data_IF_902649573476
#
_entry.id   IF_902649573476
#
_cell.length_a   1.000
_cell.length_b   1.000
_cell.length_c   1.000
_cell.angle_alpha   90.00
_cell.angle_beta   90.00
_cell.angle_gamma   90.00
#
_symmetry.space_group_name_H-M   'P 1'
#
loop_
_entity.id
_entity.type
_entity.pdbx_description
1 polymer ?
#
# COMPACT_ATOMS: atom_id res chain seq x y z
N UNK A 1 25.80 45.24 24.75
CA UNK A 1 24.39 45.14 25.06
C UNK A 1 23.60 46.18 26.46
N UNK A 2 22.44 46.27 26.38
CA UNK A 2 21.60 47.06 27.90
C UNK A 2 21.91 45.20 28.61
N UNK A 3 22.12 45.45 30.07
CA UNK A 3 22.45 44.04 30.95
C UNK A 3 20.39 43.86 31.12
N UNK A 4 20.23 45.11 31.09
CA UNK A 4 18.43 45.13 31.49
C UNK A 4 17.88 44.21 30.57
N UNK A 5 18.43 44.23 29.33
CA UNK A 5 17.86 42.77 28.01
C UNK A 5 18.62 41.52 28.15
N UNK A 6 20.05 41.37 28.31
CA UNK A 6 20.44 39.91 29.06
C UNK A 6 19.81 39.46 30.19
N UNK A 7 19.37 40.41 31.41
CA UNK A 7 18.40 39.71 32.46
C UNK A 7 17.47 38.87 31.80
N UNK A 8 16.59 39.49 31.09
CA UNK A 8 15.37 38.70 30.43
C UNK A 8 15.81 37.58 29.54
N UNK A 9 16.57 37.86 28.65
CA UNK A 9 17.11 36.64 27.89
C UNK A 9 18.68 35.52 28.57
N UNK A 10 18.63 36.08 30.24
CA UNK A 10 19.45 34.62 30.70
C UNK A 10 18.24 33.46 31.12
N UNK A 11 17.19 33.25 30.78
CA UNK A 11 16.54 32.66 31.13
C UNK A 11 16.31 31.32 30.18
N UNK A 12 15.90 32.15 29.00
CA UNK A 12 15.94 31.58 27.42
C UNK A 12 17.37 30.64 26.88
N UNK A 13 18.40 31.55 27.79
CA UNK A 13 19.85 30.63 27.15
C UNK A 13 19.62 29.58 28.29
N UNK A 14 19.66 29.38 29.28
CA UNK A 14 19.49 28.57 30.58
C UNK A 14 18.56 27.14 29.97
N UNK A 15 17.53 27.79 29.47
CA UNK A 15 16.37 26.59 28.15
C UNK A 15 17.26 26.27 26.86
N UNK A 16 18.24 26.79 26.45
CA UNK A 16 18.64 26.42 24.76
C UNK A 16 17.70 26.81 24.36
N UNK A 17 16.81 28.42 24.29
CA UNK A 17 15.85 28.86 23.28
C UNK A 17 16.27 29.60 22.71
N UNK A 18 17.53 30.38 22.79
CA UNK A 18 18.07 31.69 21.92
C UNK A 18 19.12 30.87 20.60
N UNK A 19 18.76 31.47 19.75
CA UNK A 19 19.61 31.28 18.32
C UNK A 19 20.97 31.42 18.67
N UNK A 20 22.07 30.45 18.02
CA UNK A 20 22.98 30.69 18.08
C UNK A 20 24.22 31.55 17.79
N UNK A 21 23.56 33.41 17.00
CA UNK A 21 24.46 34.17 17.51
C UNK A 21 23.88 34.99 18.69
N UNK A 22 22.75 34.72 18.96
CA UNK A 22 22.58 35.61 20.02
C UNK A 22 23.41 34.66 21.25
N UNK A 23 23.00 33.33 21.69
CA UNK A 23 23.66 32.91 22.72
C UNK A 23 24.93 33.22 22.57
N UNK A 24 25.94 33.44 21.41
CA UNK A 24 27.37 33.99 21.91
C UNK A 24 27.54 35.02 21.73
N UNK A 25 26.55 36.38 22.00
CA UNK A 25 26.65 37.44 22.28
C UNK A 25 25.98 37.53 24.23
N UNK A 26 25.46 36.69 24.39
CA UNK A 26 25.01 36.84 25.86
C UNK A 26 26.33 36.25 26.57
N UNK A 27 26.71 34.95 25.97
CA UNK A 27 28.12 34.79 26.72
C UNK A 27 29.08 35.39 26.78
N UNK A 28 29.24 36.01 25.82
CA UNK A 28 30.54 37.16 25.62
C UNK A 28 30.07 38.12 26.68
N UNK A 29 29.01 38.61 26.63
CA UNK A 29 28.85 39.63 27.89
C UNK A 29 28.35 39.15 29.14
N UNK A 30 28.03 37.53 29.54
CA UNK A 30 28.36 36.79 30.67
C UNK A 30 29.63 37.20 31.16
N UNK A 31 30.54 37.59 30.24
CA UNK A 31 32.11 37.22 30.76
C UNK A 31 32.98 38.55 30.95
N UNK A 32 32.22 39.28 30.44
CA UNK A 32 32.88 40.93 30.44
C UNK A 32 31.70 41.37 31.73
N UNK A 33 30.84 41.33 32.21
CA UNK A 33 29.77 42.65 33.14
C UNK A 33 30.03 40.97 34.21
N UNK A 34 30.08 41.23 34.93
CA UNK A 34 30.07 40.77 36.85
C UNK A 34 28.55 40.59 37.26
N UNK A 35 27.95 41.43 37.27
CA UNK A 35 26.53 41.79 37.60
C UNK A 35 24.99 40.63 36.51
N UNK A 36 25.67 40.21 35.81
CA UNK A 36 24.95 39.02 34.79
C UNK A 36 26.01 37.68 34.85
N UNK A 37 26.72 37.67 35.35
CA UNK A 37 27.43 36.88 36.13
C UNK A 37 27.25 36.11 37.28
N UNK A 38 26.40 36.92 38.40
CA UNK A 38 26.21 36.63 39.34
C UNK A 38 24.34 36.22 39.24
N UNK A 39 23.99 36.56 38.47
CA UNK A 39 22.27 36.43 38.22
C UNK A 39 22.37 34.90 37.75
N UNK A 40 23.21 34.68 36.41
CA UNK A 40 23.63 33.64 35.81
C UNK A 40 23.52 32.92 36.62
N UNK A 41 24.83 32.84 37.73
CA UNK A 41 25.00 31.45 38.85
C UNK A 41 24.09 31.46 39.62
N UNK A 42 23.17 31.97 40.20
CA UNK A 42 22.15 32.11 40.75
C UNK A 42 20.87 31.37 40.31
N UNK A 43 20.63 31.27 39.05
CA UNK A 43 19.73 31.04 37.79
C UNK A 43 19.86 29.05 37.78
N UNK A 44 21.64 28.78 37.77
CA UNK A 44 22.21 27.56 37.48
C UNK A 44 21.93 27.13 38.75
N UNK A 45 22.39 27.72 40.02
CA UNK A 45 22.01 27.09 41.58
C UNK A 45 20.65 27.13 41.90
N UNK A 46 19.70 27.69 41.65
CA UNK A 46 18.42 26.94 41.57
C UNK A 46 18.15 26.01 40.75
N UNK A 47 18.35 25.75 39.51
CA UNK A 47 18.09 24.41 38.75
C UNK A 47 18.74 23.42 38.84
N UNK A 48 20.07 23.89 40.03
CA UNK A 48 20.66 22.34 40.42
C UNK A 48 19.89 22.09 41.68
N UNK A 49 19.05 22.85 42.80
CA UNK A 49 18.20 22.59 43.28
C UNK A 49 16.98 22.19 42.92
N UNK A 50 16.33 22.49 41.85
CA UNK A 50 15.03 21.93 41.35
C UNK A 50 15.27 20.37 41.40
N UNK A 51 16.67 20.27 40.28
CA UNK A 51 16.94 18.79 40.12
C UNK A 51 17.37 18.15 40.70
N UNK A 52 17.51 18.61 42.00
CA UNK A 52 17.47 17.29 43.53
C UNK A 52 16.44 17.38 44.23
N UNK A 53 15.48 17.94 43.52
CA UNK A 53 13.52 17.33 43.51
C UNK A 53 13.68 16.13 43.25
N UNK A 54 13.50 14.77 43.95
CA UNK A 54 13.17 13.97 43.38
C UNK A 54 12.50 13.60 42.25
N UNK A 55 12.51 12.93 41.05
CA UNK A 55 11.97 12.59 39.49
C UNK A 55 10.71 11.48 40.30
N UNK A 56 9.47 12.12 39.68
CA UNK A 56 8.96 11.16 39.30
C UNK A 56 8.95 10.22 39.02
N UNK A 57 8.43 8.58 39.08
CA UNK A 57 8.97 7.67 39.00
C UNK A 57 8.11 7.76 37.21
N UNK A 58 8.74 7.03 36.37
CA UNK A 58 8.25 7.11 34.78
C UNK A 58 7.02 5.39 35.24
N UNK A 59 6.18 6.02 34.61
CA UNK A 59 5.03 4.43 34.77
C UNK A 59 5.82 3.28 33.52
N UNK A 60 5.29 2.31 34.06
CA UNK A 60 6.31 0.69 33.81
C UNK A 60 5.50 0.45 32.06
N UNK A 61 4.31 1.19 31.74
CA UNK A 61 4.14 0.87 30.32
C UNK A 61 5.22 2.05 29.48
N UNK A 62 5.55 3.19 29.82
CA UNK A 62 6.04 4.07 28.78
C UNK A 62 7.56 3.49 28.27
N UNK A 63 8.42 2.65 29.18
CA UNK A 63 9.52 2.24 29.10
C UNK A 63 8.99 0.94 27.81
N UNK A 64 8.32 -0.07 27.71
CA UNK A 64 8.22 -0.86 26.90
C UNK A 64 7.78 0.15 25.45
N UNK A 65 6.75 1.08 25.70
CA UNK A 65 6.67 1.50 24.10
C UNK A 65 7.60 2.60 23.83
N UNK A 66 8.89 2.88 24.63
CA UNK A 66 9.81 3.42 24.14
C UNK A 66 10.58 2.61 23.77
N UNK A 67 11.06 1.76 24.26
CA UNK A 67 11.73 0.46 23.38
C UNK A 67 11.34 0.12 22.20
N UNK A 68 9.82 -0.69 22.10
CA UNK A 68 8.92 -0.57 20.92
C UNK A 68 9.82 0.69 19.48
N UNK A 69 9.22 1.67 20.01
CA UNK A 69 9.38 2.88 19.26
C UNK A 69 11.00 2.99 18.73
N UNK A 70 11.77 2.33 19.54
CA UNK A 70 13.16 2.89 18.77
C UNK A 70 13.74 1.35 18.26
N UNK A 71 13.08 -0.04 18.20
CA UNK A 71 13.33 -0.95 17.68
C UNK A 71 12.39 -0.68 16.10
N UNK A 72 11.61 -0.40 16.20
CA UNK A 72 10.81 -0.07 14.74
C UNK A 72 11.66 1.08 14.00
N UNK A 73 11.94 2.49 14.36
CA UNK A 73 12.83 3.34 13.84
C UNK A 73 14.03 2.44 13.27
N UNK A 74 14.84 1.18 14.32
CA UNK A 74 15.86 0.57 14.00
C UNK A 74 15.32 -0.42 12.37
N UNK A 75 14.62 -1.15 12.38
CA UNK A 75 13.77 -1.59 11.55
C UNK A 75 13.93 -0.93 10.27
N UNK A 76 13.45 0.46 10.53
CA UNK A 76 13.18 1.33 9.58
C UNK A 76 14.41 1.80 8.60
N UNK A 77 15.42 2.03 9.48
CA UNK A 77 16.57 2.45 8.89
C UNK A 77 17.70 1.03 8.25
N UNK A 78 17.38 -0.09 8.75
CA UNK A 78 18.49 -1.13 8.10
C UNK A 78 17.29 -1.21 6.62
N UNK A 79 15.99 -1.30 6.68
CA UNK A 79 15.41 -1.61 5.23
C UNK A 79 15.84 -0.51 4.49
N UNK A 80 16.53 0.98 4.82
CA UNK A 80 16.22 1.49 3.56
C UNK A 80 18.16 1.25 3.69
N UNK A 81 18.87 1.42 4.38
CA UNK A 81 20.12 1.08 3.78
C UNK A 81 20.49 -0.40 2.78
N UNK A 82 19.43 -1.56 3.46
CA UNK A 82 19.34 -2.89 2.79
C UNK A 82 18.82 -2.32 1.23
N UNK A 83 17.94 -1.81 1.02
CA UNK A 83 17.56 -1.69 -0.18
C UNK A 83 18.48 -0.79 -0.94
N UNK A 84 19.21 0.15 -0.28
CA UNK A 84 20.17 0.87 -0.85
C UNK A 84 21.32 0.32 -1.73
N UNK A 85 22.02 -1.04 -0.53
CA UNK A 85 22.88 -1.49 -1.07
C UNK A 85 22.43 -2.62 -2.15
N UNK A 86 21.56 -3.20 -2.20
CA UNK A 86 20.86 -3.72 -3.23
C UNK A 86 20.55 -3.01 -4.58
N UNK A 87 20.08 -1.38 -4.43
CA UNK A 87 20.18 -1.00 -5.91
C UNK A 87 21.59 -0.86 -6.31
N UNK A 88 22.40 -0.43 -5.06
CA UNK A 88 23.83 0.25 -5.56
C UNK A 88 24.45 -1.43 -6.59
N UNK A 89 24.27 -2.21 -5.67
CA UNK A 89 24.20 -4.01 -6.45
C UNK A 89 23.58 -4.35 -8.15
N UNK A 90 22.48 -3.91 -7.71
CA UNK A 90 21.46 -4.15 -9.19
C UNK A 90 21.99 -3.13 -10.43
N UNK A 91 22.37 -1.46 -9.98
CA UNK A 91 23.40 -0.95 -11.11
C UNK A 91 24.27 -1.38 -11.12
N UNK A 92 25.56 -1.88 -10.45
CA UNK A 92 26.57 -2.30 -11.07
C UNK A 92 26.36 -3.37 -12.14
N UNK A 93 25.62 -4.51 -11.45
CA UNK A 93 25.82 -5.75 -12.57
C UNK A 93 24.80 -5.25 -13.86
N UNK A 94 23.64 -4.07 -13.84
CA UNK A 94 23.42 -3.75 -15.21
C UNK A 94 24.38 -2.76 -15.87
N UNK A 95 25.71 -2.49 -15.27
CA UNK A 95 26.19 -1.75 -16.42
C UNK A 95 27.74 -2.97 -16.92
N UNK A 96 27.56 -4.07 -16.11
CA UNK A 96 28.50 -5.47 -16.78
C UNK A 96 28.39 -5.50 -17.97
N UNK A 97 28.73 -5.25 -19.05
CA UNK A 97 28.69 -5.88 -20.56
C UNK A 97 29.10 -7.19 -20.50
N UNK A 98 29.10 -7.65 -19.40
CA UNK A 98 28.98 -9.16 -18.96
C UNK A 98 28.19 -9.73 -19.51
N UNK A 99 26.59 -9.45 -18.70
CA UNK A 99 25.66 -9.38 -18.94
C UNK A 99 24.90 -10.03 -20.32
N UNK A 100 25.78 -9.04 -21.13
CA UNK A 100 25.31 -9.17 -22.90
C UNK A 100 25.76 -10.37 -23.51
N UNK A 101 27.09 -10.59 -22.73
CA UNK A 101 28.44 -11.43 -23.14
C UNK A 101 27.78 -12.78 -23.11
N UNK A 102 26.98 -13.15 -22.04
CA UNK A 102 26.44 -14.51 -21.31
C UNK A 102 25.02 -15.00 -21.92
N UNK A 103 24.07 -13.85 -22.32
CA UNK A 103 22.75 -14.51 -22.96
C UNK A 103 23.24 -14.22 -24.28
N UNK A 104 24.45 -14.05 -25.03
CA UNK A 104 24.41 -14.72 -25.94
C UNK A 104 25.59 -15.81 -26.32
N UNK A 105 26.23 -15.98 -25.26
CA UNK A 105 26.66 -17.15 -24.75
C UNK A 105 25.66 -18.18 -24.58
N UNK A 106 24.93 -18.28 -24.14
CA UNK A 106 23.68 -19.10 -23.95
C UNK A 106 22.62 -19.23 -25.00
N UNK A 107 22.54 -18.68 -25.67
CA UNK A 107 21.82 -18.59 -26.85
C UNK A 107 22.53 -19.46 -28.48
N UNK A 108 23.87 -19.15 -28.25
CA UNK A 108 24.65 -20.05 -29.49
C UNK A 108 24.58 -21.29 -28.13
N UNK A 109 24.87 -21.42 -27.10
CA UNK A 109 24.66 -23.06 -26.69
C UNK A 109 23.06 -23.69 -27.34
N UNK A 110 22.73 -23.38 -26.84
CA UNK A 110 20.78 -23.49 -26.95
C UNK A 110 20.40 -24.04 -28.54
N UNK A 111 21.38 -22.79 -29.09
CA UNK A 111 21.20 -23.52 -31.17
C UNK A 111 22.12 -24.45 -31.00
N UNK A 112 23.34 -24.58 -30.27
CA UNK A 112 23.60 -26.12 -30.89
C UNK A 112 23.04 -26.92 -30.60
N UNK A 113 22.83 -26.86 -29.12
CA UNK A 113 21.49 -28.14 -28.77
C UNK A 113 20.27 -28.77 -29.67
N UNK A 114 20.09 -27.27 -29.58
CA UNK A 114 18.47 -27.50 -30.78
C UNK A 114 18.81 -28.32 -32.01
N UNK A 115 20.14 -28.08 -32.93
CA UNK A 115 20.49 -28.26 -34.15
C UNK A 115 21.33 -29.90 -33.83
N UNK A 116 21.79 -29.64 -32.81
CA UNK A 116 22.47 -31.15 -32.75
C UNK A 116 21.36 -32.25 -32.43
N UNK A 117 19.95 -32.13 -31.62
CA UNK A 117 18.69 -32.46 -31.29
C UNK A 117 17.97 -33.09 -32.58
N UNK A 118 17.83 -31.64 -33.68
CA UNK A 118 16.99 -32.16 -35.22
C UNK A 118 18.40 -33.14 -35.85
N UNK A 119 19.23 -32.98 -36.02
CA UNK A 119 20.22 -33.78 -36.78
C UNK A 119 20.32 -35.51 -35.92
N UNK A 120 19.69 -35.52 -34.35
CA UNK A 120 19.80 -36.74 -34.33
C UNK A 120 18.31 -37.36 -34.45
N UNK A 121 17.43 -36.44 -34.27
CA UNK A 121 15.93 -36.57 -34.54
C UNK A 121 15.73 -37.25 -36.02
N UNK A 122 17.02 -36.62 -37.32
CA UNK A 122 16.80 -36.75 -38.81
C UNK A 122 17.60 -37.91 -38.83
N UNK A 123 17.30 -39.28 -38.07
CA UNK A 123 18.28 -40.68 -38.54
C UNK A 123 17.24 -41.16 -39.48
N UNK A 124 17.70 -41.89 -40.65
CA UNK A 124 17.30 -42.08 -42.10
C UNK A 124 16.46 -43.14 -41.44
N UNK A 125 14.96 -43.32 -42.09
CA UNK A 125 13.72 -43.97 -41.88
C UNK A 125 14.14 -45.30 -42.54
N UNK A 126 14.89 -45.70 -42.12
CA UNK A 126 15.01 -47.41 -42.71
C UNK A 126 14.96 -48.67 -41.77
N UNK A 127 14.87 -48.31 -40.63
CA UNK A 127 14.95 -49.54 -39.13
C UNK A 127 13.33 -48.69 -39.13
N UNK A 128 12.45 -49.99 -39.38
CA UNK A 128 11.01 -50.60 -39.26
C UNK A 128 11.18 -51.12 -37.74
N UNK A 129 10.09 -51.38 -36.78
CA UNK A 129 9.73 -52.27 -36.01
C UNK A 129 10.29 -51.97 -34.60
N UNK A 130 9.60 -51.87 -33.62
CA UNK A 130 8.87 -52.18 -32.49
C UNK A 130 9.22 -51.09 -30.90
N UNK A 131 7.74 -51.16 -30.56
CA UNK A 131 7.91 -50.85 -28.75
C UNK A 131 7.54 -49.36 -28.88
N UNK A 132 6.10 -49.34 -28.84
CA UNK A 132 5.59 -48.69 -27.37
C UNK A 132 6.09 -47.49 -26.88
N UNK A 133 5.56 -46.60 -26.82
CA UNK A 133 5.65 -44.83 -25.65
C UNK A 133 4.81 -44.03 -25.76
N UNK A 134 3.84 -44.08 -24.88
CA UNK A 134 3.72 -42.72 -23.95
C UNK A 134 3.12 -41.61 -24.28
N UNK A 135 2.07 -41.33 -24.05
CA UNK A 135 0.80 -39.78 -24.19
C UNK A 135 1.63 -38.62 -24.36
N UNK A 136 1.88 -38.06 -25.47
CA UNK A 136 1.81 -36.69 -25.43
C UNK A 136 1.23 -35.68 -24.52
N UNK A 137 1.64 -35.44 -23.25
CA UNK A 137 1.16 -34.47 -22.40
C UNK A 137 1.25 -32.75 -22.75
N UNK A 138 -0.06 -32.66 -23.43
CA UNK A 138 0.18 -30.78 -23.68
C UNK A 138 -0.68 -30.21 -23.05
N UNK A 139 0.39 -28.83 -21.68
CA UNK A 139 -0.59 -28.42 -21.41
C UNK A 139 -1.84 -27.69 -21.32
N UNK A 140 -3.03 -27.56 -20.49
CA UNK A 140 -3.91 -27.50 -20.68
C UNK A 140 -3.75 -25.82 -20.57
N UNK A 141 -5.04 -25.20 -21.21
CA UNK A 141 -5.07 -23.46 -21.19
C UNK A 141 -5.16 -23.20 -19.70
N UNK A 142 -5.47 -23.93 -18.89
CA UNK A 142 -5.37 -22.60 -17.48
C UNK A 142 -4.14 -22.96 -17.02
N UNK A 143 -2.87 -24.22 -17.14
CA UNK A 143 -1.90 -23.82 -16.73
C UNK A 143 -1.00 -22.81 -17.47
N UNK A 144 -1.34 -22.43 -18.40
CA UNK A 144 -0.72 -21.45 -19.07
C UNK A 144 -1.12 -20.07 -18.82
N UNK A 145 -2.40 -19.72 -18.30
CA UNK A 145 -2.80 -18.77 -17.58
C UNK A 145 -1.95 -18.53 -16.39
N UNK A 146 -1.96 -19.55 -15.80
CA UNK A 146 -1.80 -19.22 -14.34
C UNK A 146 0.43 -18.88 -14.30
N UNK A 147 0.70 -19.49 -15.21
CA UNK A 147 2.46 -19.25 -16.08
C UNK A 147 2.27 -17.30 -16.16
N UNK A 148 1.26 -16.94 -16.99
CA UNK A 148 1.50 -15.49 -17.09
C UNK A 148 1.13 -15.14 -15.87
N UNK A 149 0.03 -15.40 -15.42
CA UNK A 149 -0.16 -14.37 -14.39
C UNK A 149 1.18 -14.45 -13.10
N UNK A 150 1.50 -15.59 -13.02
CA UNK A 150 2.91 -15.57 -11.82
C UNK A 150 3.83 -15.11 -11.99
N UNK A 151 4.14 -14.52 -13.86
CA UNK A 151 5.40 -13.97 -14.56
C UNK A 151 5.35 -12.28 -14.14
N UNK A 152 3.91 -12.05 -14.43
CA UNK A 152 3.15 -10.75 -14.15
C UNK A 152 3.13 -9.96 -12.94
N UNK A 153 3.07 -10.87 -11.48
CA UNK A 153 3.16 -11.30 -10.42
C UNK A 153 4.83 -10.57 -9.76
N UNK A 154 5.23 -11.46 -10.14
CA UNK A 154 6.99 -10.85 -9.89
C UNK A 154 7.43 -9.95 -10.60
N UNK A 155 7.14 -9.03 -11.41
CA UNK A 155 7.55 -7.87 -12.32
C UNK A 155 6.91 -6.55 -11.64
N UNK A 156 6.00 -6.77 -10.55
CA UNK A 156 5.24 -5.59 -10.04
C UNK A 156 4.14 -5.05 -10.50
N UNK A 157 4.07 -5.81 -12.26
CA UNK A 157 2.65 -5.13 -12.51
C UNK A 157 1.82 -6.37 -12.68
N UNK A 158 0.80 -5.78 -11.08
CA UNK A 158 -0.39 -6.73 -10.69
C UNK A 158 -1.35 -5.85 -12.18
N UNK A 159 -1.94 -6.76 -12.87
CA UNK A 159 -2.99 -6.33 -13.55
C UNK A 159 -4.41 -6.17 -12.90
N UNK A 160 -5.19 -4.81 -12.85
CA UNK A 160 -6.24 -4.39 -12.73
C UNK A 160 -6.81 -5.22 -11.91
N UNK A 161 -7.19 -6.46 -13.15
CA UNK A 161 -8.09 -7.73 -12.15
C UNK A 161 -7.34 -8.22 -11.10
N UNK A 162 -6.06 -8.88 -10.83
CA UNK A 162 -5.50 -9.09 -9.90
C UNK A 162 -5.42 -7.94 -8.34
N UNK A 163 -5.46 -6.94 -8.81
CA UNK A 163 -5.34 -6.46 -7.25
C UNK A 163 -7.05 -6.27 -6.91
N UNK A 164 -8.29 -6.81 -7.39
CA UNK A 164 -9.12 -7.07 -6.80
C UNK A 164 -9.07 -7.86 -5.46
N UNK A 165 -9.31 -8.14 -4.49
CA UNK A 165 -9.32 -8.66 -3.46
C UNK A 165 -9.73 -10.26 -3.92
N UNK A 166 -9.24 -11.33 -3.76
CA UNK A 166 -9.89 -12.29 -4.03
C UNK A 166 -11.10 -12.13 -4.11
N UNK A 167 -12.21 -12.47 -4.34
CA UNK A 167 -13.46 -12.15 -3.82
C UNK A 167 -14.16 -13.80 -3.45
N UNK A 168 -14.56 -14.13 -2.56
CA UNK A 168 -15.07 -15.15 -1.49
C UNK A 168 -16.14 -15.53 -2.17
N UNK A 169 -15.81 -16.73 -2.20
CA UNK A 169 -17.15 -17.56 -2.72
C UNK A 169 -18.15 -17.31 -1.91
N UNK A 170 -17.90 -17.35 -0.47
CA UNK A 170 -18.92 -16.78 0.28
C UNK A 170 -19.75 -15.60 0.34
N UNK A 171 -19.37 -14.27 -0.74
CA UNK A 171 -19.69 -13.21 -0.56
C UNK A 171 -20.96 -12.86 -0.98
N UNK A 172 -22.04 -11.99 -0.75
CA UNK A 172 -23.32 -11.45 -1.67
C UNK A 172 -22.96 -10.82 -2.91
N UNK A 173 -23.25 -10.53 -4.15
CA UNK A 173 -23.16 -10.47 -5.51
C UNK A 173 -24.84 -10.16 -6.17
N UNK A 174 -24.06 -9.05 -6.60
CA UNK A 174 -25.08 -8.48 -7.74
C UNK A 174 -24.75 -8.67 -9.02
N UNK A 175 -25.08 -8.86 -9.99
CA UNK A 175 -24.60 -9.06 -11.53
C UNK A 175 -24.14 -7.67 -11.94
N UNK A 176 -23.10 -7.87 -13.12
CA UNK A 176 -22.53 -6.73 -13.05
C UNK A 176 -23.13 -5.91 -14.25
N UNK A 177 -23.84 -7.08 -15.29
CA UNK A 177 -24.80 -6.31 -16.20
C UNK A 177 -26.09 -5.86 -16.10
N UNK A 178 -26.52 -6.11 -14.95
CA UNK A 178 -27.52 -4.99 -14.33
C UNK A 178 -26.52 -3.63 -13.89
N UNK A 179 -25.63 -3.36 -12.71
CA UNK A 179 -24.88 -2.44 -13.29
C UNK A 179 -25.00 -1.67 -14.13
N UNK A 180 -23.94 -2.58 -15.23
CA UNK A 180 -23.91 -1.41 -16.30
C UNK A 180 -24.94 -0.94 -16.78
N UNK A 181 -26.04 -1.70 -17.10
CA UNK A 181 -27.82 -1.36 -17.31
C UNK A 181 -28.20 -0.19 -16.90
N UNK A 182 -27.94 -0.25 -15.10
CA UNK A 182 -27.84 0.85 -14.63
C UNK A 182 -27.45 2.31 -14.50
N UNK A 183 -26.35 2.07 -15.11
CA UNK A 183 -25.33 3.37 -15.49
C UNK A 183 -25.46 3.79 -16.75
N UNK A 184 -26.08 3.22 -17.70
CA UNK A 184 -26.14 3.56 -19.17
C UNK A 184 -28.06 4.38 -19.23
N UNK A 185 -28.41 4.12 -18.40
CA UNK A 185 -30.01 4.14 -18.23
C UNK A 185 -29.65 5.98 -17.06
N UNK A 186 -29.20 5.99 -16.15
CA UNK A 186 -28.92 6.98 -15.34
C UNK A 186 -29.03 8.02 -16.22
N UNK A 187 -29.83 9.29 -14.71
CA UNK A 187 -30.33 10.32 -15.47
C UNK A 187 -28.90 11.81 -16.06
N UNK A 188 -29.31 11.65 -17.11
CA UNK A 188 -28.74 12.39 -17.74
C UNK A 188 -27.97 14.29 -17.42
N UNK A 189 -28.79 14.52 -16.47
CA UNK A 189 -28.38 15.09 -15.72
C UNK A 189 -27.05 16.34 -15.67
N UNK A 190 -27.01 17.27 -16.18
CA UNK A 190 -25.32 17.56 -15.96
C UNK A 190 -24.52 17.84 -15.07
N UNK A 191 -24.73 17.80 -13.76
CA UNK A 191 -24.69 17.70 -12.19
C UNK A 191 -24.26 15.91 -12.06
N UNK A 192 -22.82 16.77 -11.37
CA UNK A 192 -22.41 15.61 -10.83
C UNK A 192 -23.19 14.87 -9.39
N UNK A 193 -23.52 13.36 -9.14
CA UNK A 193 -24.19 13.50 -8.02
C UNK A 193 -23.69 11.68 -7.65
N UNK A 194 -24.15 12.26 -6.06
CA UNK A 194 -23.52 10.47 -5.65
C UNK A 194 -25.05 9.92 -4.17
N UNK A 195 -24.79 8.40 -4.03
CA UNK A 195 -25.70 8.13 -3.52
C UNK A 195 -25.26 6.70 -2.85
N UNK A 196 -25.63 6.63 -1.42
CA UNK A 196 -25.15 5.48 -0.97
C UNK A 196 -26.42 4.70 -0.15
N UNK A 197 -26.26 3.22 -0.64
CA UNK A 197 -27.56 2.22 -0.26
C UNK A 197 -26.80 1.25 0.62
N UNK A 198 -27.67 1.22 1.36
CA UNK A 198 -27.58 -0.38 2.01
C UNK A 198 -28.61 -1.53 1.90
N UNK A 199 -28.35 -2.32 1.00
CA UNK A 199 -29.29 -3.59 0.19
C UNK A 199 -29.08 -4.98 1.33
N UNK A 200 -30.17 -5.48 1.46
CA UNK A 200 -29.85 -6.47 1.93
C UNK A 200 -30.58 -7.64 0.78
N UNK A 201 -29.94 -8.65 0.76
CA UNK A 201 -29.93 -9.51 -0.57
C UNK A 201 -30.76 -11.02 0.63
N UNK A 202 -31.80 -11.58 0.22
CA UNK A 202 -32.41 -12.85 0.60
C UNK A 202 -32.08 -13.92 0.46
N UNK A 203 -31.61 -14.70 1.08
CA UNK A 203 -31.67 -16.15 0.83
C UNK A 203 -32.10 -16.90 -1.00
N UNK A 204 -32.67 -16.25 -1.18
CA UNK A 204 -33.70 -16.55 -2.20
C UNK A 204 -32.86 -15.79 -3.68
N UNK A 205 -32.36 -14.80 -3.28
CA UNK A 205 -31.17 -14.38 -4.21
C UNK A 205 -32.03 -12.44 -4.70
N UNK A 206 -32.97 -12.02 -4.04
CA UNK A 206 -33.89 -10.93 -3.96
C UNK A 206 -33.12 -9.91 -3.30
N UNK A 207 -33.21 -8.60 -3.54
CA UNK A 207 -32.38 -7.67 -3.29
C UNK A 207 -33.41 -6.44 -2.88
N UNK A 208 -33.28 -5.93 -1.76
CA UNK A 208 -34.30 -4.96 -1.16
C UNK A 208 -33.38 -3.78 -0.68
N UNK A 209 -33.56 -2.03 -0.65
CA UNK A 209 -32.69 -1.41 0.03
C UNK A 209 -33.49 -1.31 1.36
N UNK A 210 -32.77 -1.30 2.44
CA UNK A 210 -33.05 -1.64 3.71
C UNK A 210 -32.76 0.08 4.26
N UNK A 211 -32.06 1.01 3.48
CA UNK A 211 -31.45 2.09 3.95
C UNK A 211 -31.00 2.96 3.42
N UNK A 212 -30.77 4.47 2.98
CA UNK A 212 -30.38 4.60 2.25
C UNK A 212 -29.51 6.15 3.56
N UNK A 213 -28.06 6.11 3.04
CA UNK A 213 -27.02 6.47 3.67
C UNK A 213 -26.91 8.02 3.20
N UNK A 214 -27.01 8.28 2.45
CA UNK A 214 -27.00 9.46 0.89
C UNK A 214 -27.75 9.56 0.20
N UNK A 215 -28.46 10.72 0.20
CA UNK A 215 -29.50 10.52 -0.54
C UNK A 215 -28.87 11.66 -2.08
N UNK A 216 -29.18 10.90 -3.30
CA UNK A 216 -28.82 11.96 -4.26
C UNK A 216 -29.80 13.17 -4.61
N UNK A 217 -29.31 14.02 -5.33
CA UNK A 217 -29.95 15.81 -5.30
C UNK A 217 -31.29 15.09 -6.41
N UNK A 218 -30.88 14.30 -7.54
CA UNK A 218 -31.96 13.60 -8.07
C UNK A 218 -32.33 12.32 -7.85
N UNK A 219 -33.68 12.61 -7.47
CA UNK A 219 -34.92 11.44 -6.84
C UNK A 219 -35.07 10.38 -7.86
N UNK A 220 -34.86 10.22 -8.82
CA UNK A 220 -35.30 9.75 -10.45
C UNK A 220 -34.33 9.04 -9.86
N UNK A 221 -32.86 9.16 -10.10
CA UNK A 221 -32.16 8.12 -9.32
C UNK A 221 -31.73 6.96 -8.72
N UNK A 222 -32.35 7.59 -7.50
CA UNK A 222 -32.90 5.95 -6.28
C UNK A 222 -34.09 5.43 -6.96
N UNK A 223 -35.20 5.83 -7.96
CA UNK A 223 -36.30 4.87 -8.30
C UNK A 223 -36.02 4.35 -9.39
N UNK A 224 -35.01 4.32 -10.21
CA UNK A 224 -34.21 3.92 -11.37
C UNK A 224 -33.39 2.82 -10.77
N UNK A 225 -32.49 3.04 -9.74
CA UNK A 225 -32.10 2.40 -8.94
C UNK A 225 -32.42 0.98 -8.36
N UNK A 226 -33.77 1.51 -7.59
CA UNK A 226 -34.47 0.85 -6.94
C UNK A 226 -35.78 -0.47 -7.67
N UNK A 227 -35.96 -0.09 -9.27
CA UNK A 227 -36.40 -0.35 -10.01
C UNK A 227 -35.55 -1.24 -10.41
N UNK A 228 -34.29 -1.32 -10.68
CA UNK A 228 -32.99 -2.29 -11.15
C UNK A 228 -32.80 -3.93 -10.20
N UNK A 229 -32.80 -3.19 -8.60
CA UNK A 229 -32.39 -4.42 -7.66
C UNK A 229 -33.72 -5.19 -7.77
N UNK A 230 -35.49 -4.68 -7.68
CA UNK A 230 -36.19 -5.70 -7.85
C UNK A 230 -35.84 -6.42 -8.89
N UNK A 231 -35.64 -5.98 -10.12
CA UNK A 231 -35.55 -6.85 -11.48
C UNK A 231 -34.32 -8.08 -11.21
N UNK A 232 -33.18 -7.22 -10.46
CA UNK A 232 -31.70 -7.79 -10.33
C UNK A 232 -31.50 -9.39 -9.93
N UNK A 233 -30.97 -10.54 -10.54
CA UNK A 233 -30.74 -11.50 -9.99
C UNK A 233 -29.60 -11.39 -8.84
N UNK A 234 -29.30 -11.77 -7.96
CA UNK A 234 -28.66 -11.68 -7.10
C UNK A 234 -28.12 -13.18 -6.31
N UNK A 235 -27.14 -13.10 -5.91
CA UNK A 235 -26.62 -14.09 -5.41
C UNK A 235 -26.23 -13.93 -3.67
N UNK A 236 -26.69 -14.76 -2.91
CA UNK A 236 -26.34 -14.09 -1.59
C UNK A 236 -25.26 -14.56 -1.28
N UNK A 237 -25.15 -14.02 0.14
CA UNK A 237 -23.73 -15.26 0.81
C UNK A 237 -23.96 -15.99 1.03
N UNK A 238 -23.13 -17.02 1.52
CA UNK A 238 -22.85 -18.51 1.81
C UNK A 238 -22.17 -18.70 3.05
N UNK A 239 -22.99 -19.15 4.25
CA UNK A 239 -22.20 -19.78 4.65
C UNK A 239 -22.14 -21.44 4.98
N UNK A 240 -21.08 -22.09 5.18
CA UNK A 240 -20.72 -23.33 5.17
C UNK A 240 -21.50 -24.10 4.20
N UNK A 241 -21.37 -23.32 3.19
CA UNK A 241 -22.53 -23.94 1.72
C UNK A 241 -24.13 -23.72 2.04
N UNK A 242 -24.38 -22.56 2.75
CA UNK A 242 -25.84 -22.39 2.93
C UNK A 242 -26.25 -20.91 2.32
N UNK A 243 -27.02 -20.88 1.75
CA UNK A 243 -27.31 -19.41 1.50
C UNK A 243 -27.52 -18.62 2.92
N UNK A 244 -27.16 -17.70 3.49
CA UNK A 244 -27.71 -16.28 4.49
C UNK A 244 -27.47 -14.93 3.67
N UNK A 245 -29.14 -14.79 4.60
CA UNK A 245 -29.33 -12.80 4.48
C UNK A 245 -27.74 -12.21 4.55
N UNK A 246 -27.77 -11.49 3.59
CA UNK A 246 -26.42 -10.85 3.81
C UNK A 246 -26.94 -8.87 3.14
N UNK A 247 -25.94 -8.47 3.71
CA UNK A 247 -26.07 -6.97 3.43
C UNK A 247 -24.98 -6.19 2.69
N UNK A 248 -25.32 -5.35 1.80
CA UNK A 248 -24.03 -5.09 0.62
C UNK A 248 -24.66 -3.84 1.06
N UNK A 249 -23.48 -2.84 1.19
CA UNK A 249 -23.11 -1.39 1.16
C UNK A 249 -22.75 -1.04 -0.41
N UNK A 250 -23.51 -0.10 -0.70
CA UNK A 250 -23.26 0.41 -2.19
C UNK A 250 -23.09 1.64 -2.22
N UNK A 251 -21.86 2.56 -2.92
CA UNK A 251 -21.55 3.78 -3.25
C UNK A 251 -21.32 3.83 -4.54
N UNK A 252 -22.58 4.92 -4.90
CA UNK A 252 -22.55 5.31 -6.83
C UNK A 252 -22.15 6.69 -6.96
N UNK A 253 -21.08 6.60 -7.79
CA UNK A 253 -20.77 8.01 -7.94
C UNK A 253 -21.10 8.23 -9.70
N UNK A 254 -21.82 8.84 -10.03
CA UNK A 254 -22.10 9.62 -11.36
C UNK A 254 -21.37 10.71 -11.39
N UNK A 255 -20.70 10.86 -12.33
CA UNK A 255 -19.76 11.95 -12.67
C UNK A 255 -19.82 12.12 -13.97
N UNK A 256 -20.43 13.42 -14.38
CA UNK A 256 -20.57 14.13 -15.49
C UNK A 256 -19.35 14.51 -16.30
N UNK A 257 -18.81 14.31 -17.23
CA UNK A 257 -17.85 14.82 -18.43
C UNK A 257 -18.24 16.01 -19.31
N UNK A 258 -18.12 16.99 -19.22
CA UNK A 258 -18.69 18.14 -20.00
C UNK A 258 -17.55 18.11 -20.61
N UNK A 259 -17.72 18.28 -21.87
CA UNK A 259 -16.90 18.81 -23.11
C UNK A 259 -16.26 20.08 -23.16
#
# INVERSE_FOLDING_TARGET
MKCAKVAEDLSLLLDDMLGSEQSARISRHIEECERCREEWIRLVDLRSKLKSLGRVPAPEYLRHLVQLRIRDAAKLTARAEVRRALEIGWSRLRTIEGVWYLTRLAGTAATFVFFLAISAAVTPAYFSMQAAGTERGGLSPEGRYQLVVGVLKNLGMRPVEAQKIPFSKSEPKINELYLLSFGENASRTSADDSFSVVTVIDRTGSAKIRNILEYPADSSLLADFNQMLMTARCRPASENGRAVESHLVMNFSKIAVYE
#
